data_IF_351952391106
#
_entry.id   IF_351952391106
#
_cell.length_a   1.000
_cell.length_b   1.000
_cell.length_c   1.000
_cell.angle_alpha   90.00
_cell.angle_beta   90.00
_cell.angle_gamma   90.00
#
_symmetry.space_group_name_H-M   'P 1'
#
loop_
_entity.id
_entity.type
_entity.pdbx_description
1 polymer ?
#
# COMPACT_ATOMS: atom_id res chain seq x y z
N UNK A 1 9.73 8.48 -11.91
CA UNK A 1 8.68 9.11 -12.06
C UNK A 1 8.49 9.35 -10.67
N UNK A 2 7.53 10.44 -10.20
CA UNK A 2 7.42 11.22 -8.66
C UNK A 2 6.60 10.18 -7.78
N UNK A 3 5.58 9.17 -8.30
CA UNK A 3 5.23 7.97 -7.58
C UNK A 3 4.90 6.99 -8.47
N UNK A 4 4.80 5.76 -7.36
CA UNK A 4 4.69 4.28 -8.18
C UNK A 4 3.07 3.53 -7.43
N UNK A 5 3.04 2.76 -8.41
CA UNK A 5 1.21 2.69 -8.39
C UNK A 5 1.37 1.47 -8.67
N UNK A 6 2.38 0.32 -8.72
CA UNK A 6 2.66 -0.86 -8.67
C UNK A 6 2.77 -1.60 -6.74
N UNK A 7 1.98 -2.70 -6.71
CA UNK A 7 2.52 -3.03 -5.50
C UNK A 7 3.13 -4.73 -5.17
N UNK A 8 3.54 -5.00 -4.28
CA UNK A 8 4.12 -6.33 -4.02
C UNK A 8 2.28 -7.16 -4.30
N UNK A 9 1.39 -6.61 -4.00
CA UNK A 9 0.39 -7.91 -3.20
C UNK A 9 -0.74 -7.70 -4.46
N UNK A 10 -0.62 -6.96 -5.53
CA UNK A 10 -1.42 -6.38 -7.03
C UNK A 10 -2.50 -5.59 -6.54
N UNK A 11 -2.41 -4.68 -4.96
CA UNK A 11 -3.80 -3.85 -4.57
C UNK A 11 -2.85 -2.61 -5.49
N UNK A 12 -4.01 -1.54 -6.19
CA UNK A 12 -3.46 -0.48 -7.10
C UNK A 12 -3.45 0.67 -5.89
N UNK A 13 -1.98 1.20 -5.95
CA UNK A 13 -1.86 2.42 -4.91
C UNK A 13 -2.09 3.77 -5.67
N UNK A 14 -2.55 4.08 -6.93
CA UNK A 14 -3.24 4.66 -7.57
C UNK A 14 -4.82 4.95 -6.89
N UNK A 15 -5.26 4.20 -6.25
CA UNK A 15 -6.75 4.17 -5.78
C UNK A 15 -6.40 4.80 -4.35
N UNK A 16 -5.35 4.89 -3.85
CA UNK A 16 -4.98 5.17 -2.59
C UNK A 16 -5.58 6.07 -1.73
N UNK A 17 -6.25 7.11 -1.23
CA UNK A 17 -6.58 8.41 -0.53
C UNK A 17 -5.58 9.40 -0.40
N UNK A 18 -4.51 8.29 0.66
CA UNK A 18 -3.44 8.78 0.90
C UNK A 18 -2.48 9.27 -0.51
N UNK A 19 -2.13 8.35 -1.71
CA UNK A 19 -1.72 9.07 -2.75
C UNK A 19 -2.30 9.49 -3.26
N UNK A 20 -3.37 9.57 -3.33
CA UNK A 20 -4.22 11.08 -4.02
C UNK A 20 -4.04 12.32 -3.40
N UNK A 21 -4.16 12.62 -2.46
CA UNK A 21 -3.73 13.45 -1.44
C UNK A 21 -2.38 14.09 -1.59
N UNK A 22 -1.44 13.17 -1.48
CA UNK A 22 -0.03 13.86 -2.07
C UNK A 22 0.10 14.13 -3.49
N UNK A 23 -0.38 13.61 -4.27
CA UNK A 23 -0.42 14.15 -5.61
C UNK A 23 -1.04 15.42 -6.18
N UNK A 24 -2.26 15.57 -4.87
CA UNK A 24 -3.41 17.41 -5.13
C UNK A 24 -2.71 17.96 -4.25
N UNK A 25 -1.83 17.73 -3.57
CA UNK A 25 -1.21 18.77 -2.68
C UNK A 25 -2.22 19.00 -1.23
N UNK A 26 -2.54 17.90 -0.82
CA UNK A 26 -4.05 17.92 0.15
C UNK A 26 -3.58 17.26 1.41
N UNK A 27 -2.38 16.62 1.36
CA UNK A 27 -2.22 15.69 2.81
C UNK A 27 -2.26 16.37 4.15
N UNK A 28 -2.48 17.59 4.28
CA UNK A 28 -2.54 18.46 5.37
C UNK A 28 -3.70 18.40 5.64
N UNK A 29 -4.77 18.33 4.65
CA UNK A 29 -6.32 18.75 4.90
C UNK A 29 -6.55 16.94 5.21
N UNK A 30 -6.25 16.13 4.82
CA UNK A 30 -6.38 14.73 5.09
C UNK A 30 -5.60 14.30 6.37
N UNK A 31 -4.56 14.91 6.79
CA UNK A 31 -3.99 14.66 8.06
C UNK A 31 -5.09 15.19 9.52
N UNK A 32 -5.50 16.76 8.86
CA UNK A 32 -6.17 17.07 9.66
C UNK A 32 -7.73 16.26 9.76
N UNK A 33 -7.99 15.79 8.77
CA UNK A 33 -9.50 14.93 8.92
C UNK A 33 -9.88 13.70 9.41
N UNK A 34 -8.43 12.92 9.26
CA UNK A 34 -7.82 11.73 10.17
C UNK A 34 -7.48 11.69 11.35
N UNK A 35 -7.34 13.29 11.77
CA UNK A 35 -6.59 13.62 13.28
C UNK A 35 -5.20 13.12 13.60
N UNK A 36 -4.36 13.55 12.39
CA UNK A 36 -3.12 12.59 12.17
C UNK A 36 -1.96 13.76 12.22
N UNK A 37 -0.66 13.48 12.15
CA UNK A 37 0.49 13.77 11.49
C UNK A 37 0.61 14.36 10.32
N UNK A 38 0.73 14.90 9.11
CA UNK A 38 1.05 15.18 8.05
C UNK A 38 2.16 14.07 7.68
N UNK A 39 3.13 14.23 8.10
CA UNK A 39 4.25 13.41 7.93
C UNK A 39 3.98 11.86 7.36
N UNK A 40 3.10 11.53 8.76
CA UNK A 40 2.46 10.15 9.00
C UNK A 40 1.94 9.43 7.59
N UNK A 41 1.30 10.33 6.66
CA UNK A 41 0.48 10.46 5.48
C UNK A 41 1.36 10.76 3.81
N UNK A 42 2.60 11.00 4.46
CA UNK A 42 3.82 11.42 2.97
C UNK A 42 3.57 9.83 2.33
N UNK A 43 3.60 10.00 0.87
CA UNK A 43 3.57 8.22 0.34
C UNK A 43 4.09 8.57 -1.31
N UNK A 44 5.09 7.82 -1.75
CA UNK A 44 5.15 7.75 -2.75
C UNK A 44 4.80 6.27 -3.25
N UNK A 45 4.42 5.54 -2.81
CA UNK A 45 3.87 4.11 -3.38
C UNK A 45 4.39 2.96 -2.44
N UNK A 46 3.56 2.26 -2.37
CA UNK A 46 4.11 0.66 -1.82
C UNK A 46 5.41 0.42 -2.39
N UNK A 47 5.84 0.54 -3.61
CA UNK A 47 7.58 -0.19 -4.01
C UNK A 47 8.47 1.49 -4.11
N UNK A 48 8.19 2.60 -3.09
CA UNK A 48 9.00 3.57 -3.13
C UNK A 48 9.85 3.61 -1.93
N UNK A 49 10.80 4.61 -1.74
CA UNK A 49 10.85 4.53 -0.05
C UNK A 49 10.72 5.85 0.63
N UNK A 50 9.37 6.19 0.05
CA UNK A 50 8.37 6.83 0.88
C UNK A 50 7.08 6.36 1.21
N UNK A 51 6.90 6.07 2.29
CA UNK A 51 5.61 5.20 2.48
C UNK A 51 4.62 5.88 3.47
N UNK A 52 3.41 6.26 3.55
CA UNK A 52 2.86 6.43 4.35
C UNK A 52 2.71 5.49 6.11
N UNK A 53 2.55 5.78 6.93
CA UNK A 53 2.56 4.64 8.18
C UNK A 53 2.12 3.48 7.88
N UNK A 54 1.25 3.61 7.29
CA UNK A 54 0.34 1.94 7.49
C UNK A 54 1.07 1.38 6.22
N UNK A 55 1.77 2.02 5.27
CA UNK A 55 2.59 0.86 4.54
C UNK A 55 4.10 0.70 4.52
N UNK A 56 5.00 1.64 5.84
CA UNK A 56 6.19 1.05 6.19
C UNK A 56 6.52 -0.33 6.58
N UNK A 57 5.77 -0.69 7.69
CA UNK A 57 5.66 -2.36 8.37
C UNK A 57 4.39 -3.12 7.59
N UNK A 58 4.56 -2.96 6.35
CA UNK A 58 3.51 -3.67 5.61
C UNK A 58 4.05 -5.10 5.73
N UNK A 59 3.50 -6.17 6.79
CA UNK A 59 4.21 -7.61 6.41
C UNK A 59 3.69 -8.31 4.83
N UNK A 60 3.19 -7.80 4.23
CA UNK A 60 2.93 -8.62 2.89
C UNK A 60 4.45 -8.07 2.07
N UNK A 61 4.99 -6.52 2.33
CA UNK A 61 5.74 -6.35 1.15
C UNK A 61 6.86 -6.63 2.03
N UNK A 62 7.04 -6.76 3.12
CA UNK A 62 8.16 -7.47 4.16
C UNK A 62 8.33 -9.25 3.59
N UNK A 63 7.57 -9.87 3.06
CA UNK A 63 7.23 -11.16 2.80
C UNK A 63 7.81 -11.40 1.50
N UNK A 64 7.78 -10.34 0.41
CA UNK A 64 7.65 -10.55 -1.08
C UNK A 64 9.69 -9.95 -1.02
N UNK A 65 9.61 -9.07 -0.32
CA UNK A 65 11.33 -8.75 0.08
C UNK A 65 12.26 -10.13 0.40
N UNK A 66 11.36 -10.47 1.31
CA UNK A 66 11.96 -11.64 1.97
C UNK A 66 12.43 -13.27 1.00
N UNK A 67 11.26 -13.36 0.26
CA UNK A 67 10.70 -14.36 -1.23
C UNK A 67 11.58 -14.14 -1.74
N UNK A 68 12.18 -12.87 -2.06
CA UNK A 68 12.61 -12.06 -4.02
C UNK A 68 11.76 -12.08 -5.10
N UNK A 69 10.83 -11.89 -4.43
CA UNK A 69 9.53 -11.95 -5.67
C UNK A 69 9.24 -10.76 -5.89
N UNK A 70 8.69 -10.06 -7.34
CA UNK A 70 8.54 -8.73 -7.60
C UNK A 70 7.20 -8.54 -6.98
N UNK A 71 6.23 -9.51 -7.32
CA UNK A 71 4.84 -9.52 -7.21
C UNK A 71 4.63 -11.29 -6.45
N UNK A 72 3.54 -10.67 -5.49
CA UNK A 72 2.93 -12.08 -4.60
C UNK A 72 2.31 -13.15 -5.68
N UNK A 73 1.79 -12.46 -6.92
CA UNK A 73 1.49 -13.79 -8.05
C UNK A 73 2.65 -14.90 -8.50
N UNK A 74 3.63 -14.25 -8.59
CA UNK A 74 5.04 -15.11 -8.67
C UNK A 74 5.62 -16.18 -7.22
N UNK A 75 4.73 -16.42 -6.45
CA UNK A 75 5.32 -16.80 -5.40
C UNK A 75 4.54 -18.19 -5.80
N UNK A 76 5.06 -19.08 -5.88
CA UNK A 76 4.68 -20.73 -5.62
C UNK A 76 3.60 -21.09 -4.87
N UNK A 77 3.44 -20.45 -3.06
CA UNK A 77 2.18 -20.55 -2.59
C UNK A 77 1.10 -19.87 -2.73
N UNK A 78 1.05 -18.85 -4.04
CA UNK A 78 0.37 -18.06 -4.66
C UNK A 78 -1.34 -18.58 -4.53
N UNK A 79 -2.54 -18.09 -4.27
CA UNK A 79 -2.62 -16.94 -3.35
C UNK A 79 -2.23 -17.77 -2.09
N UNK A 80 -1.38 -16.99 -1.08
CA UNK A 80 -1.33 -17.74 0.49
C UNK A 80 -2.81 -17.03 1.01
N UNK A 81 -2.66 -18.06 2.42
CA UNK A 81 -3.26 -17.41 3.25
C UNK A 81 -3.38 -15.72 3.60
N UNK A 82 -2.34 -15.16 3.97
CA UNK A 82 -1.82 -13.82 4.46
C UNK A 82 -2.69 -12.67 3.20
N UNK A 83 -2.93 -13.45 1.82
CA UNK A 83 -3.12 -12.33 0.74
C UNK A 83 -4.72 -12.25 0.50
N UNK A 84 -4.91 -13.98 1.06
CA UNK A 84 -6.56 -14.18 1.25
C UNK A 84 -7.36 -13.41 2.26
N UNK A 85 -6.20 -13.20 3.36
CA UNK A 85 -6.76 -12.62 4.85
C UNK A 85 -7.04 -11.25 4.70
N UNK A 86 -5.70 -10.41 3.83
CA UNK A 86 -6.03 -9.14 3.78
C UNK A 86 -7.14 -8.87 2.71
N UNK A 87 -7.31 -9.25 1.76
CA UNK A 87 -8.35 -9.47 0.56
C UNK A 87 -9.85 -9.08 1.90
N UNK A 88 -9.77 -10.18 2.29
CA UNK A 88 -11.08 -10.20 3.00
C UNK A 88 -11.56 -9.40 4.19
N UNK A 89 -10.22 -8.71 4.62
CA UNK A 89 -10.50 -7.37 6.04
C UNK A 89 -11.64 -6.37 5.66
N UNK A 90 -11.49 -5.50 6.58
CA UNK A 90 -12.63 -4.58 6.76
C UNK A 90 -12.04 -3.38 5.71
N UNK A 91 -11.09 -2.95 5.11
CA UNK A 91 -10.94 -2.23 4.18
C UNK A 91 -11.31 -2.38 2.40
N UNK A 92 -12.23 -1.77 2.02
CA UNK A 92 -13.28 -1.83 0.65
C UNK A 92 -12.34 -2.16 -0.39
N UNK A 93 -11.13 -1.09 -0.32
CA UNK A 93 -9.97 -0.72 -0.90
C UNK A 93 -9.38 -2.26 -1.03
N UNK A 94 -8.77 -3.26 -0.38
CA UNK A 94 -8.33 -4.28 -0.33
C UNK A 94 -9.20 -5.21 -0.91
N UNK A 95 -10.47 -5.52 -0.88
CA UNK A 95 -11.17 -6.31 -1.84
C UNK A 95 -10.92 -6.54 -3.05
N UNK A 96 -10.19 -6.05 -4.44
CA UNK A 96 -9.58 -6.02 -5.62
C UNK A 96 -8.71 -7.12 -5.26
N UNK A 97 -7.92 -7.26 -4.55
CA UNK A 97 -6.94 -8.25 -4.41
C UNK A 97 -6.82 -9.54 -4.72
N UNK A 98 -6.28 -10.18 -5.57
CA UNK A 98 -6.57 -11.59 -6.08
C UNK A 98 -7.90 -11.37 -7.00
#
# INVERSE_FOLDING_TARGET
MEFSYDTFCGLYCGACDIIQANKSGTVEILAQTWGMEPEQLLCRGCKSEVNAVYCIDCGIKACAKNRKVEYCFQCDDYPCTRLVDFRNDDYAHHSIVL
#
